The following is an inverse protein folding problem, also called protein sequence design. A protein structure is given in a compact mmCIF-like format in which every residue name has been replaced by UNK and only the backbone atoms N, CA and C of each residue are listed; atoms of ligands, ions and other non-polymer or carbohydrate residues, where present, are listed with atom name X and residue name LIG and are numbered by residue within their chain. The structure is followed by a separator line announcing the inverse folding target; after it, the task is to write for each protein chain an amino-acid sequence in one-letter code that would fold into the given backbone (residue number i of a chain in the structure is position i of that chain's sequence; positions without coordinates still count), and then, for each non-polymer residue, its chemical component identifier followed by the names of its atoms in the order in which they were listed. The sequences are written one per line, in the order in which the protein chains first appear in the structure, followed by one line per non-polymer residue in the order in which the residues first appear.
data_IF_396329889781
#
_entry.id   IF_396329889781
#
_cell.length_a   1.000
_cell.length_b   1.000
_cell.length_c   1.000
_cell.angle_alpha   90.00
_cell.angle_beta   90.00
_cell.angle_gamma   90.00
#
_symmetry.space_group_name_H-M   'P 1'
#
loop_
_entity.id
_entity.type
_entity.pdbx_description
1 polymer ?
#
# COMPACT_ATOMS: atom_id res chain seq x y z
N UNK A 1 -15.57 -38.70 13.75
CA UNK A 1 -15.27 -39.07 12.44
C UNK A 1 -14.64 -37.41 11.70
N UNK A 2 -13.51 -37.42 11.79
CA UNK A 2 -12.39 -36.45 11.44
C UNK A 2 -13.14 -36.66 9.78
N UNK A 3 -13.22 -35.36 9.55
CA UNK A 3 -13.81 -35.17 7.70
C UNK A 3 -12.08 -34.65 7.55
N UNK A 4 -11.73 -35.16 6.61
CA UNK A 4 -10.68 -34.61 6.07
C UNK A 4 -10.71 -33.11 5.65
N UNK A 5 -10.27 -31.97 6.16
CA UNK A 5 -10.85 -30.50 5.58
C UNK A 5 -9.51 -30.81 4.11
N UNK A 6 -10.16 -30.74 3.20
CA UNK A 6 -9.49 -30.13 2.28
C UNK A 6 -9.09 -28.91 2.20
N UNK A 7 -7.66 -28.92 1.86
CA UNK A 7 -6.05 -28.27 1.61
C UNK A 7 -5.85 -27.55 0.64
N UNK A 8 -6.34 -26.61 -0.08
CA UNK A 8 -6.11 -25.85 -1.51
C UNK A 8 -4.59 -25.11 -1.57
N UNK A 9 -4.25 -25.47 -2.18
CA UNK A 9 -3.00 -24.00 -2.90
C UNK A 9 -3.04 -23.32 -2.51
N UNK A 10 -4.62 -22.59 -3.10
CA UNK A 10 -4.91 -21.07 -3.45
C UNK A 10 -6.39 -20.84 -2.89
N UNK A 11 -6.51 -20.18 -1.71
CA UNK A 11 -7.73 -19.84 -2.00
C UNK A 11 -8.67 -18.03 -2.67
N UNK A 12 -8.98 -18.00 -3.76
CA UNK A 12 -9.64 -16.82 -4.10
C UNK A 12 -10.66 -16.43 -3.64
N UNK A 13 -10.70 -14.90 -2.66
CA UNK A 13 -11.38 -14.20 -2.43
C UNK A 13 -12.43 -13.03 -3.45
N UNK A 14 -13.36 -13.27 -4.07
CA UNK A 14 -13.75 -12.53 -5.23
C UNK A 14 -13.58 -13.83 -6.02
N UNK A 15 -13.14 -12.84 -7.35
CA UNK A 15 -12.49 -13.51 -8.59
C UNK A 15 -11.58 -14.00 -8.68
N UNK A 16 -11.72 -15.68 -9.32
CA UNK A 16 -10.23 -16.48 -9.24
C UNK A 16 -9.64 -15.86 -10.43
N UNK A 17 -8.44 -16.00 -10.68
CA UNK A 17 -6.67 -15.83 -11.41
C UNK A 17 -7.19 -17.31 -12.75
N UNK A 18 -7.38 -17.12 -13.61
CA UNK A 18 -6.86 -18.12 -14.35
C UNK A 18 -5.75 -19.27 -14.50
N UNK A 19 -5.78 -20.13 -13.48
CA UNK A 19 -4.58 -21.35 -13.64
C UNK A 19 -5.10 -22.31 -13.96
N UNK A 20 -4.44 -23.37 -14.93
CA UNK A 20 -4.51 -24.66 -15.42
C UNK A 20 -4.17 -25.39 -14.03
N UNK A 21 -3.26 -25.19 -13.32
CA UNK A 21 -2.38 -26.28 -12.77
C UNK A 21 -2.48 -26.16 -11.10
N UNK A 22 -3.20 -24.95 -10.67
CA UNK A 22 -3.58 -24.85 -9.25
C UNK A 22 -4.44 -25.68 -8.60
N UNK A 23 -4.19 -26.42 -7.28
CA UNK A 23 -5.92 -26.43 -6.62
C UNK A 23 -6.25 -25.44 -5.84
N UNK A 24 -7.62 -25.13 -6.21
CA UNK A 24 -7.49 -24.14 -5.69
C UNK A 24 -9.62 -23.68 -5.46
N UNK A 25 -9.55 -22.68 -4.35
CA UNK A 25 -10.73 -22.80 -4.34
C UNK A 25 -11.45 -21.26 -4.26
N UNK A 26 -12.86 -20.75 -4.82
CA UNK A 26 -13.28 -19.35 -4.68
C UNK A 26 -14.27 -19.35 -3.48
N UNK A 27 -13.94 -18.41 -2.80
CA UNK A 27 -14.56 -17.66 -1.56
C UNK A 27 -15.38 -16.38 -2.13
N UNK A 28 -16.65 -16.68 -1.97
CA UNK A 28 -17.25 -15.18 -2.03
C UNK A 28 -17.37 -14.15 -0.67
N UNK A 29 -16.61 -12.88 -1.31
CA UNK A 29 -16.01 -11.82 0.08
C UNK A 29 -16.97 -12.14 1.82
N UNK A 30 -18.67 -12.31 0.62
CA UNK A 30 -19.69 -11.64 1.82
C UNK A 30 -19.68 -13.20 2.94
N UNK A 31 -19.29 -14.18 2.89
CA UNK A 31 -19.50 -15.35 3.04
C UNK A 31 -18.24 -15.93 4.32
N UNK A 32 -16.77 -14.73 4.11
CA UNK A 32 -15.85 -14.68 5.00
C UNK A 32 -16.00 -14.57 6.33
N UNK A 33 -16.11 -14.89 7.16
CA UNK A 33 -16.38 -14.49 8.45
C UNK A 33 -14.82 -13.99 9.51
N UNK A 34 -13.85 -14.99 9.24
CA UNK A 34 -12.66 -14.98 9.57
C UNK A 34 -11.45 -15.11 8.82
N UNK A 35 -9.98 -15.02 9.12
CA UNK A 35 -8.88 -15.76 8.63
C UNK A 35 -8.12 -15.59 9.38
N UNK A 36 -7.53 -17.05 9.79
CA UNK A 36 -6.31 -17.26 10.83
C UNK A 36 -4.81 -18.00 10.31
N UNK A 37 -3.85 -18.25 10.64
CA UNK A 37 -2.57 -19.41 10.21
C UNK A 37 -2.11 -17.94 9.60
N UNK A 38 -1.11 -18.52 8.67
CA UNK A 38 0.24 -18.13 8.18
C UNK A 38 0.48 -18.92 6.27
N UNK A 39 1.50 -18.14 5.99
CA UNK A 39 1.74 -18.49 4.44
C UNK A 39 1.96 -20.23 4.81
N UNK A 40 1.60 -20.82 3.93
CA UNK A 40 1.01 -22.71 3.93
C UNK A 40 -0.02 -22.70 4.80
N UNK A 41 -0.45 -22.37 5.50
CA UNK A 41 -1.68 -22.85 6.41
C UNK A 41 -2.42 -22.11 7.20
N UNK A 42 -3.23 -20.93 6.33
CA UNK A 42 -4.10 -20.45 6.49
C UNK A 42 -5.44 -21.31 6.48
N UNK A 43 -6.58 -20.86 7.62
CA UNK A 43 -7.85 -21.07 7.77
C UNK A 43 -8.66 -20.29 7.49
N UNK A 44 -9.51 -20.18 6.53
CA UNK A 44 -10.58 -19.48 6.41
C UNK A 44 -12.26 -20.06 7.28
N UNK A 45 -12.24 -19.19 8.04
CA UNK A 45 -13.92 -19.66 8.49
C UNK A 45 -15.24 -18.72 7.86
N UNK A 46 -15.94 -19.59 7.24
CA UNK A 46 -17.06 -19.20 6.55
C UNK A 46 -18.22 -18.75 7.77
N UNK A 47 -19.47 -18.06 7.18
CA UNK A 47 -20.66 -18.08 7.66
C UNK A 47 -21.58 -19.07 7.01
N UNK A 48 -21.95 -19.06 7.57
CA UNK A 48 -23.43 -20.19 7.32
C UNK A 48 -24.85 -19.19 7.44
N UNK A 49 -25.64 -19.04 6.37
CA UNK A 49 -26.64 -18.50 6.35
C UNK A 49 -27.23 -17.84 7.62
N UNK A 50 -26.27 -16.58 8.16
CA UNK A 50 -27.10 -15.93 9.46
C UNK A 50 -26.24 -16.73 10.61
N UNK A 51 -25.65 -17.55 10.39
CA UNK A 51 -24.77 -17.81 11.85
C UNK A 51 -23.46 -17.80 11.72
N UNK A 52 -22.90 -17.65 12.68
CA UNK A 52 -21.26 -17.61 12.49
C UNK A 52 -20.37 -18.70 11.98
N UNK A 53 -20.81 -20.25 12.04
CA UNK A 53 -20.37 -21.39 11.86
C UNK A 53 -20.41 -22.15 10.84
N UNK A 54 -20.16 -21.98 9.58
CA UNK A 54 -20.50 -22.17 8.35
C UNK A 54 -19.85 -23.34 8.05
N UNK A 55 -18.52 -23.70 8.41
CA UNK A 55 -17.32 -24.35 7.73
C UNK A 55 -15.99 -23.93 8.18
N UNK A 56 -14.97 -24.10 7.90
CA UNK A 56 -13.58 -24.08 7.53
C UNK A 56 -12.97 -24.95 5.93
N UNK A 57 -11.92 -23.48 5.38
CA UNK A 57 -11.61 -23.84 4.20
C UNK A 57 -10.03 -23.79 4.74
N UNK A 58 -8.90 -24.74 4.70
CA UNK A 58 -7.52 -24.40 4.73
C UNK A 58 -6.91 -23.90 3.17
N UNK A 59 -5.94 -23.27 3.08
CA UNK A 59 -5.25 -22.73 1.71
C UNK A 59 -3.64 -22.83 2.43
N UNK A 60 -2.68 -22.74 1.21
CA UNK A 60 -1.42 -22.30 1.37
C UNK A 60 -0.86 -20.48 1.50
N UNK A 61 -1.58 -20.50 -0.01
CA UNK A 61 -2.09 -19.06 -0.23
C UNK A 61 -3.27 -18.48 -0.69
N UNK A 62 -3.36 -16.56 -0.47
CA UNK A 62 -4.56 -16.15 -0.62
C UNK A 62 -4.58 -14.82 -1.39
N UNK A 63 -5.61 -14.80 -1.99
CA UNK A 63 -5.70 -14.30 -3.19
C UNK A 63 -6.96 -13.34 -3.04
N UNK A 64 -6.87 -12.14 -2.92
CA UNK A 64 -7.92 -10.77 -2.67
C UNK A 64 -8.23 -10.27 -4.12
N UNK A 65 -9.16 -10.50 -4.69
CA UNK A 65 -9.52 -10.13 -6.03
C UNK A 65 -10.53 -10.02 -6.13
N UNK A 66 -10.82 -8.49 -6.30
CA UNK A 66 -12.37 -8.22 -5.76
C UNK A 66 -12.55 -7.05 -6.49
N UNK A 67 -13.70 -6.88 -7.93
CA UNK A 67 -14.13 -5.95 -8.77
C UNK A 67 -13.89 -4.16 -7.89
N UNK A 68 -13.49 -3.45 -8.74
CA UNK A 68 -13.65 -2.26 -8.73
C UNK A 68 -15.20 -1.61 -8.30
N UNK A 69 -15.65 -0.88 -7.17
CA UNK A 69 -17.09 0.08 -7.69
C UNK A 69 -16.57 1.29 -8.36
N UNK A 70 -17.55 1.36 -9.71
CA UNK A 70 -17.79 2.33 -10.37
C UNK A 70 -18.60 3.11 -10.06
N UNK A 71 -17.61 4.17 -10.13
CA UNK A 71 -19.21 5.40 -9.58
C UNK A 71 -19.25 6.82 -10.83
N UNK A 72 -19.84 6.68 -11.30
CA UNK A 72 -20.10 7.69 -12.38
C UNK A 72 -20.98 8.85 -11.83
N UNK A 73 -20.65 10.31 -12.42
CA UNK A 73 -21.14 11.56 -11.61
C UNK A 73 -22.27 11.97 -12.33
N UNK A 74 -22.98 11.45 -13.26
CA UNK A 74 -24.33 11.45 -13.72
C UNK A 74 -25.03 9.85 -13.00
N UNK A 75 -26.62 10.01 -13.34
CA UNK A 75 -27.49 8.80 -13.22
C UNK A 75 -27.33 7.73 -14.21
N UNK A 76 -27.57 8.34 -15.44
CA UNK A 76 -27.25 7.89 -16.79
C UNK A 76 -25.64 8.22 -17.40
N UNK A 77 -24.86 7.37 -17.29
CA UNK A 77 -23.28 7.17 -17.78
C UNK A 77 -22.97 5.86 -18.48
N UNK A 78 -21.99 5.24 -19.01
CA UNK A 78 -21.37 4.08 -19.02
C UNK A 78 -20.41 4.02 -18.25
N UNK A 79 -20.29 2.46 -17.96
CA UNK A 79 -19.56 1.75 -17.13
C UNK A 79 -18.32 1.80 -17.92
N UNK A 80 -16.93 1.36 -17.19
CA UNK A 80 -15.37 0.42 -18.02
C UNK A 80 -15.92 -0.58 -18.58
N UNK A 81 -17.41 -1.53 -18.27
CA UNK A 81 -17.39 -2.66 -18.93
C UNK A 81 -18.90 -2.73 -19.60
N UNK A 82 -19.17 -1.35 -19.84
CA UNK A 82 -20.17 -0.90 -20.57
C UNK A 82 -19.69 -1.24 -22.21
N UNK A 83 -20.55 -1.70 -23.14
CA UNK A 83 -20.35 -1.89 -24.41
C UNK A 83 -20.82 -0.49 -24.73
N UNK A 84 -19.77 0.27 -25.49
CA UNK A 84 -20.15 1.56 -25.74
C UNK A 84 -20.54 1.34 -27.70
N UNK A 85 -20.51 0.40 -27.87
CA UNK A 85 -21.04 -0.23 -29.24
C UNK A 85 -22.38 0.70 -29.54
N UNK A 86 -23.41 1.10 -29.11
CA UNK A 86 -24.08 2.16 -29.21
C UNK A 86 -23.95 3.74 -29.40
N UNK A 87 -23.46 3.99 -28.90
CA UNK A 87 -23.20 5.45 -28.98
C UNK A 87 -21.74 5.65 -30.28
N UNK A 88 -20.82 4.33 -30.30
CA UNK A 88 -19.57 4.81 -31.12
C UNK A 88 -19.96 3.64 -32.59
N UNK A 89 -21.32 3.17 -32.65
CA UNK A 89 -21.72 2.83 -33.33
C UNK A 89 -22.91 3.11 -35.18
N UNK A 90 -23.03 4.24 -34.48
CA UNK A 90 -23.88 5.20 -35.73
C UNK A 90 -23.21 6.45 -36.38
N UNK A 91 -23.27 6.80 -37.47
CA UNK A 91 -23.04 7.87 -37.93
C UNK A 91 -23.19 8.70 -37.47
N UNK A 92 -23.22 10.29 -36.85
CA UNK A 92 -23.88 11.07 -35.82
C UNK A 92 -23.46 12.33 -36.39
N UNK A 93 -24.20 13.26 -36.71
CA UNK A 93 -23.94 14.93 -37.22
C UNK A 93 -23.35 15.26 -35.98
N UNK A 94 -23.61 14.88 -34.66
CA UNK A 94 -23.59 15.49 -33.18
C UNK A 94 -22.11 15.35 -32.98
N UNK A 95 -21.54 16.32 -31.95
CA UNK A 95 -19.86 15.70 -31.92
C UNK A 95 -20.33 14.84 -30.73
N UNK A 96 -19.20 13.68 -30.12
CA UNK A 96 -18.60 12.84 -29.04
C UNK A 96 -18.39 13.91 -27.87
N UNK A 97 -18.55 13.94 -26.91
CA UNK A 97 -18.11 14.67 -26.03
C UNK A 97 -17.47 13.63 -24.46
N UNK A 98 -16.27 13.76 -24.27
CA UNK A 98 -15.84 12.69 -23.78
C UNK A 98 -15.20 13.39 -22.02
N UNK A 99 -15.67 13.06 -21.18
CA UNK A 99 -15.34 13.91 -19.93
C UNK A 99 -14.68 12.87 -18.61
N UNK A 100 -13.29 13.67 -18.14
CA UNK A 100 -12.69 12.81 -16.84
C UNK A 100 -12.68 13.76 -16.49
N UNK A 101 -12.81 13.35 -15.22
CA UNK A 101 -12.98 15.06 -14.08
C UNK A 101 -12.32 14.30 -12.56
N UNK A 102 -11.10 13.43 -12.87
CA UNK A 102 -10.46 13.20 -11.83
C UNK A 102 -8.42 13.70 -11.66
N UNK A 103 -8.51 13.88 -10.61
CA UNK A 103 -7.08 14.58 -10.27
C UNK A 103 -6.08 13.53 -10.18
N UNK A 104 -6.80 12.25 -9.63
CA UNK A 104 -6.03 11.27 -8.74
C UNK A 104 -5.35 9.50 -9.17
N UNK A 105 -5.18 8.70 -8.77
CA UNK A 105 -5.11 7.50 -9.49
C UNK A 105 -6.04 7.28 -10.29
N UNK A 106 -7.48 7.51 -10.03
CA UNK A 106 -8.23 6.48 -10.92
C UNK A 106 -7.89 7.40 -12.46
N UNK A 107 -7.66 8.28 -12.51
CA UNK A 107 -7.14 9.66 -13.88
C UNK A 107 -6.57 8.24 -14.51
N UNK A 108 -5.58 7.86 -14.23
CA UNK A 108 -4.93 6.71 -15.34
C UNK A 108 -5.81 5.61 -15.92
N UNK A 109 -6.47 4.96 -15.60
CA UNK A 109 -7.82 4.00 -15.90
C UNK A 109 -8.53 4.51 -16.84
N UNK A 110 -9.16 5.95 -16.08
CA UNK A 110 -10.03 6.85 -16.76
C UNK A 110 -9.81 7.86 -17.83
N UNK A 111 -7.98 7.56 -18.22
CA UNK A 111 -7.58 8.44 -19.34
C UNK A 111 -7.58 6.84 -20.65
N UNK A 112 -6.81 5.68 -19.80
CA UNK A 112 -7.05 4.76 -20.90
C UNK A 112 -8.44 4.54 -21.68
N UNK A 113 -9.64 4.17 -20.58
CA UNK A 113 -10.41 4.14 -21.21
C UNK A 113 -11.04 5.24 -22.27
N UNK A 114 -10.88 6.42 -21.70
CA UNK A 114 -11.60 7.47 -22.68
C UNK A 114 -10.51 7.71 -23.99
N UNK A 115 -9.53 7.70 -24.00
CA UNK A 115 -8.82 7.42 -25.31
C UNK A 115 -8.96 6.28 -25.94
N UNK A 116 -9.36 4.65 -25.45
CA UNK A 116 -9.66 3.70 -26.36
C UNK A 116 -11.34 4.06 -27.25
N UNK A 117 -12.07 4.93 -26.13
CA UNK A 117 -13.53 5.34 -26.74
C UNK A 117 -13.35 6.62 -27.87
N UNK A 118 -12.84 7.27 -27.62
CA UNK A 118 -12.30 8.21 -28.31
C UNK A 118 -11.87 8.07 -29.68
N UNK A 119 -10.96 6.98 -29.85
CA UNK A 119 -9.89 6.70 -30.98
C UNK A 119 -10.97 5.82 -31.97
N UNK A 120 -11.85 4.60 -31.14
CA UNK A 120 -12.96 4.04 -31.60
C UNK A 120 -14.09 4.66 -32.43
N UNK A 121 -14.49 5.82 -31.71
CA UNK A 121 -15.52 6.34 -32.20
C UNK A 121 -15.07 7.21 -33.74
N UNK A 122 -13.23 7.48 -33.63
CA UNK A 122 -12.80 7.83 -35.08
C UNK A 122 -12.73 7.16 -35.90
N UNK A 123 -12.22 5.76 -35.66
CA UNK A 123 -12.40 4.68 -36.47
C UNK A 123 -13.73 4.38 -37.40
N UNK A 124 -14.87 4.35 -36.43
CA UNK A 124 -15.89 4.41 -37.00
C UNK A 124 -16.93 5.48 -37.94
N UNK A 125 -16.21 6.77 -37.69
CA UNK A 125 -16.37 8.03 -38.50
C UNK A 125 -15.17 8.88 -38.27
N UNK A 126 -14.77 9.13 -39.25
CA UNK A 126 -13.72 10.01 -39.39
C UNK A 126 -13.71 11.10 -39.65
N UNK A 127 -15.35 11.63 -39.92
CA UNK A 127 -15.78 13.11 -39.63
C UNK A 127 -16.11 13.51 -38.19
N UNK A 128 -16.75 12.80 -37.36
CA UNK A 128 -17.35 13.18 -36.37
C UNK A 128 -16.45 14.46 -35.67
N UNK A 129 -16.58 15.29 -35.13
CA UNK A 129 -15.70 16.06 -33.86
C UNK A 129 -16.02 15.15 -32.67
N UNK A 130 -14.99 15.42 -31.83
CA UNK A 130 -14.86 14.25 -30.64
C UNK A 130 -13.81 15.27 -29.52
N UNK A 131 -14.51 15.88 -28.57
CA UNK A 131 -14.10 16.56 -27.84
C UNK A 131 -13.27 15.85 -26.48
N UNK A 132 -12.77 16.04 -25.52
CA UNK A 132 -11.85 15.10 -24.65
C UNK A 132 -11.75 16.24 -23.68
N UNK A 133 -12.44 16.27 -22.36
CA UNK A 133 -12.53 16.91 -21.58
C UNK A 133 -11.93 16.70 -19.92
N UNK A 134 -10.78 16.89 -19.79
CA UNK A 134 -9.65 16.34 -18.38
C UNK A 134 -9.45 17.09 -17.40
N UNK A 135 -9.51 16.72 -16.91
CA UNK A 135 -8.69 17.23 -15.24
C UNK A 135 -7.23 17.10 -15.11
N UNK A 136 -6.99 15.73 -15.22
CA UNK A 136 -5.66 15.18 -15.23
C UNK A 136 -5.13 14.19 -16.32
N UNK A 137 -4.95 14.04 -17.04
CA UNK A 137 -4.27 12.98 -17.82
C UNK A 137 -2.79 12.61 -17.28
N UNK A 138 -3.09 11.21 -17.41
CA UNK A 138 -2.48 10.48 -16.68
C UNK A 138 -1.95 8.37 -17.39
N UNK A 139 -0.57 8.67 -17.72
CA UNK A 139 -0.35 7.93 -18.42
C UNK A 139 0.73 7.09 -17.98
N UNK A 140 0.48 5.85 -17.94
CA UNK A 140 1.15 4.41 -17.75
C UNK A 140 1.72 3.54 -18.99
N UNK A 141 2.78 3.66 -19.16
CA UNK A 141 3.36 2.75 -20.45
C UNK A 141 2.86 3.17 -21.45
N UNK A 142 2.42 2.01 -22.07
CA UNK A 142 1.74 2.13 -23.93
C UNK A 142 0.27 3.14 -24.09
N UNK A 143 -0.06 4.13 -23.08
CA UNK A 143 -0.78 4.90 -23.28
C UNK A 143 -0.55 6.04 -23.77
N UNK A 144 0.92 6.60 -23.48
CA UNK A 144 1.54 7.54 -24.23
C UNK A 144 0.99 7.51 -25.99
N UNK A 145 1.21 6.22 -26.35
CA UNK A 145 1.40 5.97 -27.60
C UNK A 145 -0.23 5.90 -28.15
N UNK A 146 -1.17 5.88 -27.37
CA UNK A 146 -2.72 6.39 -27.72
C UNK A 146 -3.20 7.30 -27.72
N UNK A 147 -2.06 8.44 -26.86
CA UNK A 147 -2.70 9.68 -26.68
C UNK A 147 -1.93 10.31 -27.79
N UNK A 148 -1.15 10.17 -28.24
CA UNK A 148 -0.52 10.05 -29.53
C UNK A 148 -0.81 10.27 -30.97
N UNK A 149 -1.45 9.09 -30.66
CA UNK A 149 -2.72 8.39 -31.98
C UNK A 149 -3.96 9.47 -32.28
N UNK A 150 -4.38 9.64 -30.75
CA UNK A 150 -5.58 10.59 -30.85
C UNK A 150 -5.12 11.85 -30.86
N UNK A 151 -4.33 12.03 -30.91
CA UNK A 151 -3.72 13.67 -31.38
C UNK A 151 -3.58 13.68 -32.73
N UNK A 152 -3.13 12.75 -33.29
CA UNK A 152 -2.53 12.51 -34.56
C UNK A 152 -4.11 12.49 -35.69
N UNK A 153 -4.86 12.13 -34.98
CA UNK A 153 -6.28 12.02 -35.20
C UNK A 153 -7.47 13.20 -35.35
N UNK A 154 -7.03 13.98 -35.12
CA UNK A 154 -7.18 15.16 -34.25
C UNK A 154 -8.47 15.34 -33.22
N UNK A 155 -8.42 14.78 -32.25
CA UNK A 155 -9.43 14.33 -31.18
C UNK A 155 -8.93 15.52 -30.35
N UNK A 156 -9.80 16.60 -30.02
CA UNK A 156 -9.97 17.76 -29.12
C UNK A 156 -9.62 17.62 -27.96
N UNK A 157 -8.76 18.04 -26.78
CA UNK A 157 -8.12 17.92 -25.81
C UNK A 157 -8.72 19.31 -24.91
N UNK A 158 -9.06 19.37 -23.78
CA UNK A 158 -9.27 20.42 -23.37
C UNK A 158 -8.91 20.39 -21.45
N UNK A 159 -8.13 20.48 -21.37
CA UNK A 159 -7.96 20.80 -19.91
C UNK A 159 -8.69 21.22 -18.79
N UNK A 160 -9.58 20.79 -18.22
CA UNK A 160 -10.09 22.16 -17.37
C UNK A 160 -9.46 21.61 -15.48
N UNK A 161 -10.10 23.23 -15.16
CA UNK A 161 -9.75 22.72 -13.59
C UNK A 161 -11.13 23.11 -12.67
N UNK A 162 -11.29 22.95 -11.40
CA UNK A 162 -12.40 23.39 -10.90
C UNK A 162 -13.00 24.58 -11.17
N UNK A 163 -14.43 24.52 -11.54
CA UNK A 163 -15.48 25.33 -11.73
C UNK A 163 -15.31 25.83 -13.44
N UNK A 164 -14.05 25.51 -14.21
CA UNK A 164 -14.15 25.64 -15.67
C UNK A 164 -15.19 25.15 -16.41
N UNK A 165 -15.38 24.01 -16.41
CA UNK A 165 -16.80 22.42 -16.83
C UNK A 165 -17.81 22.45 -16.36
N UNK A 166 -18.65 23.40 -16.91
CA UNK A 166 -20.48 23.31 -16.40
C UNK A 166 -21.02 22.09 -17.19
N UNK A 167 -21.78 20.71 -16.98
CA UNK A 167 -22.44 20.26 -17.54
C UNK A 167 -23.92 19.70 -17.60
N UNK A 168 -24.53 20.57 -18.20
CA UNK A 168 -26.08 20.46 -17.90
C UNK A 168 -26.88 19.63 -19.01
N UNK A 169 -27.61 18.50 -18.65
CA UNK A 169 -28.16 17.67 -19.87
C UNK A 169 -27.19 17.43 -20.77
N UNK A 170 -27.20 17.66 -21.88
CA UNK A 170 -26.83 17.03 -23.02
C UNK A 170 -25.72 17.96 -23.81
N UNK A 171 -25.42 19.38 -22.89
CA UNK A 171 -24.85 20.52 -23.09
C UNK A 171 -23.29 20.58 -22.14
N UNK A 172 -22.67 20.86 -22.32
CA UNK A 172 -21.44 21.66 -22.26
C UNK A 172 -21.06 22.58 -22.53
N UNK A 173 -20.73 23.30 -21.05
CA UNK A 173 -19.90 24.90 -20.82
C UNK A 173 -18.66 24.45 -20.63
N UNK A 174 -17.96 25.40 -21.23
CA UNK A 174 -16.07 25.59 -20.91
C UNK A 174 -15.93 26.67 -20.66
N UNK A 175 -15.20 26.87 -19.70
CA UNK A 175 -14.52 28.46 -19.73
C UNK A 175 -13.35 28.68 -19.25
N UNK A 176 -12.21 29.06 -19.85
CA UNK A 176 -11.18 29.33 -19.49
C UNK A 176 -10.36 30.46 -20.20
N UNK A 177 -10.18 31.35 -19.66
CA UNK A 177 -9.48 32.36 -19.98
C UNK A 177 -9.97 33.31 -20.77
N UNK A 178 -9.50 33.34 -21.73
CA UNK A 178 -10.76 33.86 -22.74
C UNK A 178 -11.89 32.94 -24.17
N UNK A 179 -11.24 32.21 -23.12
CA UNK A 179 -12.31 30.80 -24.34
C UNK A 179 -13.40 30.50 -23.61
N UNK A 180 -14.42 30.62 -24.50
CA UNK A 180 -16.22 30.39 -23.81
C UNK A 180 -16.59 29.53 -25.03
N UNK A 181 -16.76 28.42 -24.54
CA UNK A 181 -16.86 27.44 -25.65
C UNK A 181 -18.89 26.26 -25.19
N UNK A 182 -19.58 26.47 -25.56
CA UNK A 182 -20.73 25.62 -25.37
C UNK A 182 -21.00 24.69 -26.62
N UNK A 183 -21.06 23.33 -26.21
CA UNK A 183 -21.29 21.97 -26.63
C UNK A 183 -22.30 21.54 -26.74
N UNK A 184 -23.18 20.98 -27.77
CA UNK A 184 -24.09 19.98 -27.13
C UNK A 184 -23.52 19.06 -28.49
N UNK A 185 -24.14 17.32 -27.44
CA UNK A 185 -23.60 16.45 -28.27
C UNK A 185 -23.44 14.96 -27.54
N UNK A 186 -23.33 14.13 -28.26
CA UNK A 186 -23.37 12.27 -27.04
C UNK A 186 -22.37 12.99 -25.99
N UNK A 187 -22.49 12.73 -24.91
CA UNK A 187 -21.82 12.94 -23.82
C UNK A 187 -21.28 11.62 -23.40
N UNK A 188 -20.04 11.30 -23.18
CA UNK A 188 -19.79 10.00 -22.28
C UNK A 188 -18.43 10.47 -21.13
N UNK A 189 -19.14 9.76 -19.75
CA UNK A 189 -18.76 10.17 -18.50
C UNK A 189 -17.34 8.97 -18.22
N UNK A 190 -15.63 8.90 -18.14
CA UNK A 190 -15.36 7.86 -17.66
C UNK A 190 -15.36 8.29 -16.16
N UNK A 191 -15.95 6.98 -15.56
CA UNK A 191 -16.01 6.64 -14.47
C UNK A 191 -15.58 6.59 -13.32
N UNK A 192 -15.32 7.02 -11.85
CA UNK A 192 -14.56 6.89 -11.14
C UNK A 192 -14.03 5.36 -10.75
N UNK A 193 -13.00 4.88 -10.46
CA UNK A 193 -12.77 3.50 -9.49
C UNK A 193 -12.61 4.36 -8.32
N UNK A 194 -13.49 3.01 -7.60
CA UNK A 194 -13.65 3.10 -6.19
C UNK A 194 -13.27 1.61 -5.57
N UNK A 195 -12.46 1.82 -4.23
CA UNK A 195 -12.47 0.10 -3.54
C UNK A 195 -13.65 -0.19 -3.39
N UNK A 196 -13.39 -1.83 -3.71
CA UNK A 196 -14.45 -2.78 -3.88
C UNK A 196 -15.52 -2.39 -2.54
N UNK A 197 -16.89 -1.97 -2.15
CA UNK A 197 -17.24 -2.50 -0.87
C UNK A 197 -16.96 -3.35 0.28
N UNK A 198 -16.19 -4.69 -0.01
CA UNK A 198 -15.71 -5.38 1.20
C UNK A 198 -14.52 -5.29 1.49
N UNK A 199 -14.04 -4.09 0.79
CA UNK A 199 -12.54 -3.97 1.02
C UNK A 199 -12.11 -3.59 2.28
N UNK A 200 -13.08 -2.73 3.03
CA UNK A 200 -12.98 -2.38 4.57
C UNK A 200 -13.07 -3.42 5.63
N UNK A 201 -13.91 -4.79 4.97
CA UNK A 201 -14.13 -5.77 5.60
C UNK A 201 -13.29 -7.01 5.82
N UNK A 202 -12.17 -6.77 4.31
CA UNK A 202 -11.37 -7.59 3.94
C UNK A 202 -10.03 -7.27 4.87
N UNK A 203 -10.04 -6.08 5.04
CA UNK A 203 -8.51 -5.32 5.61
C UNK A 203 -8.67 -5.72 7.42
N UNK A 204 -10.08 -5.85 8.10
CA UNK A 204 -10.37 -6.44 8.77
C UNK A 204 -9.79 -7.40 9.41
N UNK A 205 -10.60 -8.29 8.46
CA UNK A 205 -10.42 -9.82 8.24
C UNK A 205 -8.83 -10.46 8.61
N UNK A 206 -8.06 -9.67 7.38
CA UNK A 206 -6.54 -10.50 7.13
C UNK A 206 -5.81 -9.37 7.98
N UNK A 207 -6.35 -8.46 8.80
CA UNK A 207 -5.59 -7.11 9.53
C UNK A 207 -4.57 -6.57 8.42
N UNK A 208 -4.95 -6.58 7.58
CA UNK A 208 -4.00 -5.25 6.28
C UNK A 208 -4.41 -3.70 6.88
N UNK A 209 -3.48 -2.83 7.00
CA UNK A 209 -3.63 -1.50 6.43
C UNK A 209 -4.46 -0.94 5.58
N UNK A 210 -4.99 -0.21 5.23
CA UNK A 210 -5.62 0.36 4.39
C UNK A 210 -4.93 1.97 3.80
N UNK A 211 -4.42 2.35 2.29
CA UNK A 211 -3.92 3.55 2.39
C UNK A 211 -5.61 5.02 2.50
N UNK A 212 -5.10 5.97 1.93
CA UNK A 212 -5.38 6.91 2.36
C UNK A 212 -7.24 6.97 1.43
N UNK A 213 -6.95 6.60 0.28
CA UNK A 213 -8.02 5.78 -0.78
C UNK A 213 -9.07 4.57 -0.51
N UNK A 214 -8.05 3.88 0.59
CA UNK A 214 -9.11 2.85 1.14
C UNK A 214 -8.77 1.56 0.44
N UNK A 215 -7.98 1.58 -0.81
CA UNK A 215 -7.23 0.26 -0.82
C UNK A 215 -6.64 -0.57 0.12
N UNK A 216 -6.04 -1.77 0.00
CA UNK A 216 -5.36 -2.42 0.59
C UNK A 216 -4.16 -2.25 0.65
N UNK A 217 -3.41 -2.40 1.86
CA UNK A 217 -1.77 -1.31 1.57
C UNK A 217 -0.89 -2.88 0.87
N UNK A 218 0.09 -2.52 0.00
CA UNK A 218 1.21 -3.30 -0.65
C UNK A 218 2.32 -2.90 -0.19
N UNK A 219 2.76 -3.81 0.01
CA UNK A 219 3.99 -4.14 0.78
C UNK A 219 5.25 -3.31 0.18
N UNK A 220 5.35 -3.55 -1.21
CA UNK A 220 6.59 -2.91 -1.53
C UNK A 220 5.64 -2.47 -3.13
N UNK A 221 5.06 -1.06 -3.14
CA UNK A 221 4.76 -0.47 -4.04
C UNK A 221 5.57 -0.43 -5.51
N UNK A 222 5.97 -0.35 -5.70
CA UNK A 222 7.50 -0.26 -6.63
C UNK A 222 7.95 -1.87 -7.28
N UNK A 223 8.42 -2.69 -6.55
CA UNK A 223 8.99 -4.03 -6.40
C UNK A 223 8.05 -5.17 -6.72
N UNK A 224 6.75 -5.24 -5.63
CA UNK A 224 5.86 -6.05 -5.22
C UNK A 224 4.90 -5.54 -4.76
N UNK A 225 3.77 -5.19 -6.39
CA UNK A 225 3.12 -4.40 -5.93
C UNK A 225 1.92 -5.24 -5.90
N UNK A 226 1.78 -6.70 -5.82
CA UNK A 226 0.34 -7.50 -5.25
C UNK A 226 0.66 -8.23 -3.92
N UNK A 227 1.41 -8.26 -3.40
CA UNK A 227 1.87 -8.38 -1.84
C UNK A 227 1.25 -7.49 -1.14
N UNK A 228 0.94 -8.19 -0.20
CA UNK A 228 -0.01 -7.01 1.20
C UNK A 228 1.09 -7.51 1.99
N UNK A 229 0.79 -6.53 2.99
CA UNK A 229 1.91 -6.74 4.39
C UNK A 229 1.83 -8.06 5.18
N UNK A 230 0.95 -8.52 5.07
CA UNK A 230 0.59 -9.98 5.40
C UNK A 230 1.66 -11.13 4.19
N UNK A 231 2.74 -12.15 4.52
CA UNK A 231 2.95 -13.01 3.61
C UNK A 231 1.75 -14.09 3.49
N UNK A 232 2.13 -14.65 1.67
CA UNK A 232 1.03 -15.51 1.16
C UNK A 232 -0.40 -14.54 1.02
N UNK A 233 -0.17 -13.66 1.46
CA UNK A 233 -1.55 -12.78 1.46
C UNK A 233 -1.43 -11.50 0.28
N UNK A 234 -2.39 -12.35 -1.14
CA UNK A 234 -2.10 -10.91 -2.42
C UNK A 234 -3.59 -10.23 -2.13
N UNK A 235 -3.17 -8.84 -2.89
CA UNK A 235 -4.35 -7.85 -3.40
C UNK A 235 -4.37 -7.45 -4.93
N UNK A 236 -5.43 -7.64 -5.49
CA UNK A 236 -5.43 -7.37 -7.06
C UNK A 236 -6.78 -5.93 -7.57
N UNK A 237 -7.20 -5.99 -7.76
CA UNK A 237 -8.13 -4.73 -8.90
C UNK A 237 -8.23 -4.40 -7.55
N UNK A 238 -9.80 -4.37 -7.15
CA UNK A 238 -10.69 -3.06 -6.50
C UNK A 238 -9.89 -3.29 -5.15
N UNK A 239 -9.40 -4.37 -4.91
CA UNK A 239 -8.70 -4.05 -3.25
C UNK A 239 -7.24 -3.39 -3.41
N UNK A 240 -6.97 -3.84 -4.58
CA UNK A 240 -5.14 -3.43 -4.81
C UNK A 240 -5.12 -1.82 -5.21
N UNK A 241 -6.25 -1.31 -6.03
CA UNK A 241 -6.25 -0.03 -6.64
C UNK A 241 -6.16 0.39 -7.85
N UNK A 242 -6.22 0.86 -8.68
CA UNK A 242 -6.61 1.44 -10.23
C UNK A 242 -5.07 1.09 -10.84
N UNK A 243 -5.29 0.55 -12.19
CA UNK A 243 -3.73 0.29 -12.66
C UNK A 243 -4.19 0.30 -13.83
N UNK A 244 -2.45 0.77 -14.96
CA UNK A 244 -3.46 -0.05 -16.72
C UNK A 244 -3.29 -1.07 -17.02
N UNK A 245 -4.73 -1.37 -17.95
CA UNK A 245 -5.06 -3.21 -18.13
C UNK A 245 -4.15 -3.95 -18.32
N UNK A 246 -3.04 -3.38 -19.15
CA UNK A 246 -1.63 -3.61 -19.67
C UNK A 246 -0.93 -4.48 -18.19
N UNK A 247 -1.10 -3.76 -17.16
CA UNK A 247 -0.41 -4.16 -15.72
C UNK A 247 -1.27 -5.19 -15.20
N UNK A 248 -2.35 -5.00 -15.03
CA UNK A 248 -3.49 -5.91 -14.42
C UNK A 248 -3.02 -7.50 -14.70
N UNK A 249 -2.69 -8.29 -16.51
CA UNK A 249 -2.36 -8.92 -16.21
C UNK A 249 -0.77 -9.35 -16.29
N UNK A 250 0.08 -8.18 -16.29
CA UNK A 250 1.29 -8.53 -15.60
C UNK A 250 1.30 -9.08 -14.08
N UNK A 251 0.39 -8.26 -13.12
CA UNK A 251 0.22 -8.21 -11.96
C UNK A 251 -0.64 -9.77 -11.34
N UNK A 252 -1.73 -10.28 -12.47
CA UNK A 252 -2.20 -11.24 -12.20
C UNK A 252 -0.70 -12.95 -12.70
N UNK A 253 0.37 -12.65 -13.28
CA UNK A 253 1.06 -13.48 -13.89
C UNK A 253 2.01 -13.51 -12.42
N UNK A 254 2.33 -12.34 -12.29
CA UNK A 254 3.68 -12.43 -11.41
C UNK A 254 2.73 -13.14 -10.06
N UNK A 255 1.60 -12.69 -9.64
CA UNK A 255 0.76 -13.59 -8.52
C UNK A 255 1.19 -14.78 -8.47
N UNK A 256 0.89 -15.12 -9.81
CA UNK A 256 0.68 -16.52 -9.66
C UNK A 256 2.19 -17.64 -10.05
N UNK A 257 3.27 -16.26 -10.32
CA UNK A 257 4.53 -17.17 -9.85
C UNK A 257 4.84 -17.04 -8.99
N UNK A 258 4.63 -16.21 -7.87
CA UNK A 258 4.53 -15.95 -6.63
C UNK A 258 4.12 -17.39 -6.10
N UNK A 259 3.05 -17.33 -6.10
CA UNK A 259 2.43 -18.46 -5.65
C UNK A 259 3.29 -19.79 -6.13
N UNK A 260 3.32 -20.12 -7.11
CA UNK A 260 4.05 -21.47 -7.57
C UNK A 260 5.36 -21.62 -6.71
N UNK A 261 6.08 -19.97 -6.71
CA UNK A 261 7.38 -20.17 -5.86
C UNK A 261 7.28 -20.75 -4.73
N UNK A 262 6.41 -19.91 -3.91
CA UNK A 262 6.00 -20.41 -2.43
C UNK A 262 5.55 -22.07 -2.36
N UNK A 263 4.65 -22.59 -3.29
CA UNK A 263 4.61 -23.85 -3.39
C UNK A 263 5.53 -24.88 -3.82
N UNK A 264 6.69 -24.26 -4.03
CA UNK A 264 8.37 -25.26 -4.33
C UNK A 264 9.21 -25.74 -3.38
N UNK A 265 8.51 -24.78 -2.75
CA UNK A 265 9.67 -24.66 -1.12
C UNK A 265 10.02 -23.21 -1.13
N UNK A 266 9.55 -22.88 0.73
CA UNK A 266 9.57 -21.14 0.43
C UNK A 266 11.48 -21.00 1.59
N UNK A 267 12.31 -20.32 0.78
CA UNK A 267 13.52 -20.10 1.58
C UNK A 267 12.95 -20.03 3.05
N UNK A 268 13.59 -20.73 3.80
CA UNK A 268 13.57 -20.53 5.40
C UNK A 268 14.20 -19.18 5.51
N UNK A 269 13.09 -18.69 6.07
CA UNK A 269 13.15 -17.28 6.85
C UNK A 269 14.23 -17.86 8.12
N UNK A 270 15.40 -17.11 8.45
CA UNK A 270 15.46 -17.05 9.76
C UNK A 270 14.60 -17.36 10.68
N UNK A 271 14.48 -17.61 11.16
CA UNK A 271 13.34 -17.90 12.75
C UNK A 271 14.09 -17.25 13.36
N UNK A 272 13.95 -15.93 13.55
CA UNK A 272 15.00 -14.84 14.55
C UNK A 272 13.72 -15.59 15.69
N UNK A 273 14.06 -16.30 16.66
CA UNK A 273 13.07 -16.85 18.14
C UNK A 273 12.20 -15.49 18.66
N UNK A 274 11.69 -15.06 18.23
CA UNK A 274 10.92 -14.28 18.87
C UNK A 274 10.00 -14.71 19.96
N UNK A 275 9.60 -14.56 21.19
CA UNK A 275 9.28 -15.41 22.24
C UNK A 275 8.14 -14.65 23.03
N UNK A 276 6.73 -14.76 22.97
CA UNK A 276 6.01 -14.52 24.59
C UNK A 276 5.71 -14.96 25.68
N UNK A 277 6.14 -14.51 26.55
CA UNK A 277 5.99 -15.39 27.51
C UNK A 277 4.63 -15.04 28.43
N UNK A 278 4.07 -15.95 27.95
CA UNK A 278 2.92 -16.32 28.83
C UNK A 278 2.01 -16.00 30.06
N UNK A 279 3.04 -16.25 31.03
CA UNK A 279 2.71 -15.62 32.52
C UNK A 279 2.79 -14.30 32.64
N UNK A 280 3.66 -13.76 31.81
CA UNK A 280 3.45 -11.78 31.52
C UNK A 280 2.78 -11.36 30.96
N UNK A 281 2.17 -12.15 29.69
CA UNK A 281 1.01 -11.46 28.48
C UNK A 281 -0.30 -11.35 29.57
N UNK A 282 -0.83 -10.20 29.27
CA UNK A 282 -1.81 -10.00 29.65
C UNK A 282 -2.74 -9.66 28.81
N UNK A 283 -2.87 -10.08 28.12
CA UNK A 283 -3.63 -10.71 26.40
C UNK A 283 -4.48 -9.06 26.34
N UNK A 284 -3.73 -8.28 26.01
CA UNK A 284 -4.19 -6.71 25.70
C UNK A 284 -4.03 -6.66 24.17
N UNK A 285 -3.82 -7.43 23.42
CA UNK A 285 -3.90 -7.37 22.32
C UNK A 285 -3.24 -6.13 21.53
N UNK A 286 -2.66 -5.19 22.15
CA UNK A 286 -1.38 -4.26 21.54
C UNK A 286 -0.84 -4.38 20.75
N UNK A 287 0.07 -6.07 20.42
CA UNK A 287 1.19 -6.39 19.73
C UNK A 287 0.32 -6.84 18.26
N UNK A 288 -0.60 -7.33 18.69
CA UNK A 288 -1.52 -7.71 17.19
C UNK A 288 -1.66 -6.30 16.51
N UNK A 289 -2.19 -5.61 17.26
CA UNK A 289 -2.58 -4.32 16.62
C UNK A 289 -1.83 -3.15 15.74
N UNK A 290 -0.26 -3.50 16.36
CA UNK A 290 0.78 -2.55 15.98
C UNK A 290 1.61 -3.95 15.22
N UNK A 291 1.41 -4.95 14.85
CA UNK A 291 1.97 -5.68 13.71
C UNK A 291 1.47 -5.36 12.34
N UNK A 292 2.32 -5.12 11.58
CA UNK A 292 2.07 -4.54 10.41
C UNK A 292 1.94 -5.87 9.08
N UNK A 293 2.57 -6.98 9.74
CA UNK A 293 2.29 -8.02 9.15
C UNK A 293 1.20 -9.34 9.44
N UNK A 294 0.19 -8.83 10.32
CA UNK A 294 -0.97 -9.64 10.75
C UNK A 294 0.33 -10.93 11.41
N UNK A 295 1.30 -10.86 11.87
CA UNK A 295 1.75 -12.15 12.17
C UNK A 295 1.53 -12.62 13.85
N UNK A 296 0.96 -11.63 14.47
CA UNK A 296 0.53 -12.13 15.86
C UNK A 296 -1.19 -12.15 16.00
N UNK A 297 -1.25 -13.58 16.54
CA UNK A 297 -3.07 -13.61 16.85
C UNK A 297 -3.07 -14.36 18.36
N UNK A 298 -4.04 -14.38 19.11
CA UNK A 298 -4.60 -15.32 19.86
C UNK A 298 -4.35 -16.50 19.39
N UNK A 299 -3.66 -17.05 20.87
CA UNK A 299 -3.60 -18.66 21.33
C UNK A 299 -4.31 -18.55 22.39
N UNK A 300 -5.82 -19.06 22.17
CA UNK A 300 -7.41 -19.64 22.89
C UNK A 300 -6.67 -20.88 24.04
N UNK A 301 -5.78 -21.61 23.60
CA UNK A 301 -5.53 -23.01 24.73
C UNK A 301 -4.44 -22.26 25.56
N UNK A 302 -3.38 -21.45 25.51
CA UNK A 302 -2.68 -20.97 26.54
C UNK A 302 -3.05 -19.43 26.99
N UNK A 303 -4.13 -19.18 26.58
CA UNK A 303 -4.53 -17.89 27.13
C UNK A 303 -3.75 -16.83 27.14
N UNK A 304 -3.13 -16.96 25.90
CA UNK A 304 -1.76 -15.67 25.91
C UNK A 304 -1.94 -15.40 23.83
N UNK A 305 -0.83 -14.49 23.79
CA UNK A 305 -0.71 -14.19 22.21
C UNK A 305 0.41 -14.90 21.86
N UNK A 306 0.30 -15.40 20.11
CA UNK A 306 1.93 -15.90 20.06
C UNK A 306 1.80 -15.46 18.31
N UNK A 307 3.27 -15.63 18.20
CA UNK A 307 3.70 -14.87 17.04
C UNK A 307 3.94 -16.04 16.04
N UNK A 308 3.47 -15.64 15.09
CA UNK A 308 3.32 -17.22 13.49
C UNK A 308 4.91 -16.48 12.93
N UNK A 309 5.65 -17.46 12.51
CA UNK A 309 7.47 -17.38 12.89
C UNK A 309 7.60 -17.38 11.46
N UNK A 310 6.43 -17.91 10.35
CA UNK A 310 6.59 -17.45 8.73
C UNK A 310 6.06 -16.42 8.81
N UNK A 311 4.96 -15.49 8.92
CA UNK A 311 4.42 -14.53 8.78
C UNK A 311 5.21 -13.37 9.47
N UNK A 312 6.37 -13.39 10.55
CA UNK A 312 6.69 -12.53 11.48
C UNK A 312 8.31 -11.98 10.11
N UNK A 313 8.20 -10.54 10.45
CA UNK A 313 9.25 -9.81 9.46
C UNK A 313 10.19 -9.72 10.50
N UNK A 314 10.27 -9.68 11.26
CA UNK A 314 11.59 -9.30 12.73
C UNK A 314 12.02 -7.84 12.84
N UNK A 315 10.25 -7.13 12.80
CA UNK A 315 10.39 -5.63 12.95
C UNK A 315 10.45 -5.22 14.32
N UNK A 316 10.78 -6.21 15.38
CA UNK A 316 11.00 -5.65 16.27
C UNK A 316 9.50 -5.06 17.43
N UNK A 317 8.85 -4.34 16.43
CA UNK A 317 7.46 -3.18 16.61
C UNK A 317 6.77 -4.13 18.04
N UNK A 318 6.25 -5.23 17.68
CA UNK A 318 5.59 -5.47 18.76
C UNK A 318 6.31 -5.36 20.68
N UNK A 319 7.69 -5.74 20.44
CA UNK A 319 8.54 -6.10 21.80
C UNK A 319 8.37 -5.03 21.96
N UNK A 320 8.93 -3.53 21.36
CA UNK A 320 8.84 -1.96 21.84
C UNK A 320 7.50 -1.41 22.32
N UNK A 321 6.71 -2.32 22.03
CA UNK A 321 5.27 -1.11 22.66
C UNK A 321 4.05 -2.59 23.14
N UNK A 322 5.13 -3.77 23.88
CA UNK A 322 4.45 -4.00 24.94
C UNK A 322 4.37 -3.60 26.10
N UNK A 323 3.50 -3.51 26.60
CA UNK A 323 3.42 -2.83 27.65
C UNK A 323 3.65 -3.72 29.22
N UNK A 324 3.57 -5.08 29.05
CA UNK A 324 3.85 -5.92 30.11
C UNK A 324 5.37 -6.26 29.83
N UNK A 325 6.21 -6.21 28.90
CA UNK A 325 7.41 -6.66 28.69
C UNK A 325 7.69 -8.07 28.55
N UNK A 326 6.67 -8.73 27.85
CA UNK A 326 5.59 -10.42 28.05
C UNK A 326 6.88 -10.94 26.03
N UNK A 327 6.92 -9.69 25.09
CA UNK A 327 7.81 -10.11 24.34
C UNK A 327 9.41 -10.15 24.30
N UNK A 328 10.06 -10.92 23.90
CA UNK A 328 11.51 -10.79 23.80
C UNK A 328 11.87 -11.48 22.83
N UNK A 329 13.37 -10.86 22.43
CA UNK A 329 13.95 -11.60 21.09
C UNK A 329 15.35 -12.55 21.75
N UNK A 330 15.36 -13.51 21.53
CA UNK A 330 16.62 -14.59 21.85
C UNK A 330 18.16 -14.14 21.83
N UNK A 331 19.04 -13.89 22.58
CA UNK A 331 20.00 -13.21 22.23
C UNK A 331 20.31 -11.90 22.57
N UNK A 332 19.27 -10.91 22.81
CA UNK A 332 19.35 -9.83 23.19
C UNK A 332 20.04 -9.28 24.68
N UNK A 333 21.33 -9.34 24.67
CA UNK A 333 21.68 -8.75 25.88
C UNK A 333 21.09 -7.21 25.71
N UNK A 334 20.32 -6.77 26.86
CA UNK A 334 20.31 -5.31 27.17
C UNK A 334 21.20 -4.08 26.49
N UNK A 335 21.13 -3.53 25.45
CA UNK A 335 22.16 -2.51 24.62
C UNK A 335 22.84 -1.83 25.36
N UNK A 336 24.07 -1.95 25.04
CA UNK A 336 25.07 -1.04 26.03
C UNK A 336 24.68 0.93 26.11
N UNK A 337 24.23 1.32 26.83
CA UNK A 337 24.24 2.64 26.54
C UNK A 337 25.04 3.30 25.97
N UNK A 338 25.28 3.31 24.51
CA UNK A 338 26.42 4.66 24.17
C UNK A 338 26.32 5.58 24.59
N UNK A 339 28.07 6.43 24.89
CA UNK A 339 27.77 7.76 25.21
C UNK A 339 28.14 8.62 23.65
N UNK A 340 28.60 10.06 23.93
CA UNK A 340 28.30 10.63 22.79
C UNK A 340 27.31 10.58 21.95
N UNK A 341 27.68 11.53 20.47
CA UNK A 341 26.50 11.85 19.35
C UNK A 341 26.50 10.21 18.84
N UNK A 342 25.03 9.95 18.95
CA UNK A 342 24.86 8.80 17.79
C UNK A 342 23.51 8.80 17.20
N UNK A 343 23.79 7.81 15.85
CA UNK A 343 23.05 7.73 14.87
C UNK A 343 22.19 5.85 15.24
N UNK A 344 20.80 6.14 15.11
CA UNK A 344 20.06 4.93 14.88
C UNK A 344 19.78 4.99 13.21
N UNK A 345 20.07 3.74 12.72
CA UNK A 345 19.69 4.05 11.22
C UNK A 345 18.82 2.70 11.56
N UNK A 346 17.76 2.37 10.29
CA UNK A 346 16.98 1.69 9.84
C UNK A 346 17.91 0.85 8.70
N UNK A 347 17.77 -0.77 8.80
CA UNK A 347 18.25 -1.87 8.32
C UNK A 347 17.97 -1.50 6.69
N UNK A 348 16.75 -1.12 6.13
CA UNK A 348 16.22 -1.24 5.04
C UNK A 348 15.99 -0.20 4.43
N UNK A 349 16.48 0.99 4.98
CA UNK A 349 17.28 2.53 4.10
C UNK A 349 18.39 3.15 4.67
N UNK A 350 18.79 3.80 5.48
CA UNK A 350 20.02 4.16 5.74
C UNK A 350 21.02 3.69 5.94
N UNK A 351 21.00 2.24 6.58
CA UNK A 351 22.06 1.23 6.38
C UNK A 351 22.47 0.87 5.36
N UNK A 352 21.56 1.11 3.92
CA UNK A 352 21.71 0.18 2.52
C UNK A 352 21.94 1.15 1.65
N UNK A 353 22.02 2.77 2.58
CA UNK A 353 22.23 4.37 1.62
C UNK A 353 23.99 4.07 2.17
N UNK A 354 24.09 4.04 3.42
CA UNK A 354 25.57 3.79 4.12
C UNK A 354 26.29 2.82 3.31
N UNK A 355 25.78 1.62 3.46
CA UNK A 355 26.35 0.50 2.17
C UNK A 355 27.10 0.65 0.64
N UNK A 356 26.45 1.49 0.25
CA UNK A 356 26.26 2.27 -1.33
C UNK A 356 27.33 3.28 -1.42
N UNK A 357 27.55 3.71 -0.48
CA UNK A 357 28.08 5.05 -0.25
C UNK A 357 29.61 5.19 -1.34
N UNK A 358 30.52 5.48 -1.35
CA UNK A 358 32.01 6.00 -1.75
C UNK A 358 32.95 5.36 -1.07
N UNK A 359 32.28 6.23 0.27
CA UNK A 359 33.16 6.51 1.76
C UNK A 359 32.05 6.41 3.22
N UNK A 360 32.45 5.55 3.76
CA UNK A 360 31.07 5.17 5.43
C UNK A 360 30.78 6.84 5.67
N UNK A 361 29.84 7.71 5.44
CA UNK A 361 29.52 8.87 6.28
C UNK A 361 29.14 8.62 7.55
N UNK A 362 28.99 7.81 8.37
CA UNK A 362 28.95 7.47 9.55
C UNK A 362 30.44 6.91 10.29
N UNK A 363 31.57 7.00 9.89
CA UNK A 363 32.53 6.21 10.47
C UNK A 363 33.03 7.05 11.66
N UNK A 364 32.68 8.51 12.03
CA UNK A 364 33.24 9.19 13.02
C UNK A 364 32.07 8.96 14.42
N UNK A 365 31.08 8.40 14.18
CA UNK A 365 30.10 8.27 14.89
C UNK A 365 29.46 7.19 15.46
N UNK A 366 29.18 6.89 16.44
CA UNK A 366 28.52 5.71 17.04
C UNK A 366 27.05 5.25 16.36
N UNK A 367 27.03 3.90 15.85
CA UNK A 367 26.05 3.84 14.78
C UNK A 367 25.39 2.69 15.32
N UNK A 368 23.65 2.79 16.21
CA UNK A 368 22.93 1.89 15.73
C UNK A 368 22.48 1.19 14.87
N UNK A 369 22.09 -0.37 14.39
CA UNK A 369 21.17 -0.14 13.19
C UNK A 369 20.41 -1.38 13.47
N UNK A 370 19.16 -0.72 13.56
CA UNK A 370 17.70 -1.22 13.69
C UNK A 370 16.67 -2.18 13.00
N UNK A 371 16.45 -2.84 12.75
CA UNK A 371 15.17 -3.65 11.59
C UNK A 371 14.40 -2.57 11.19
N UNK A 372 13.68 -1.53 11.88
CA UNK A 372 12.82 -0.46 11.92
C UNK A 372 12.72 0.35 13.14
N UNK A 373 13.37 1.52 12.57
CA UNK A 373 13.03 2.90 13.70
C UNK A 373 12.21 3.07 14.49
N UNK A 374 10.95 2.24 14.32
CA UNK A 374 9.48 2.34 14.94
C UNK A 374 10.12 1.68 16.17
N UNK A 375 10.96 0.52 16.51
CA UNK A 375 11.60 0.54 17.79
C UNK A 375 12.35 1.35 18.61
N UNK A 376 12.56 2.66 17.98
CA UNK A 376 12.51 3.86 19.51
C UNK A 376 11.74 3.92 20.07
N UNK A 377 12.05 4.48 21.42
CA UNK A 377 11.43 4.71 22.66
C UNK A 377 11.56 5.77 22.85
N UNK A 378 10.73 6.59 23.77
CA UNK A 378 10.72 7.95 24.13
C UNK A 378 11.94 7.55 25.64
N UNK A 379 11.84 6.75 26.86
CA UNK A 379 12.57 5.95 27.35
C UNK A 379 14.25 6.13 26.88
N UNK A 380 14.25 5.28 25.59
CA UNK A 380 15.39 5.54 24.60
C UNK A 380 16.09 6.87 24.47
N UNK A 381 15.28 7.41 24.23
CA UNK A 381 15.90 8.56 23.53
C UNK A 381 16.15 9.90 24.81
N UNK A 382 15.55 10.00 26.00
CA UNK A 382 16.40 10.53 27.23
C UNK A 382 17.61 9.92 27.57
N UNK A 383 17.39 8.51 28.06
CA UNK A 383 18.61 7.49 28.51
C UNK A 383 19.70 7.75 27.86
N UNK A 384 19.98 8.40 26.50
CA UNK A 384 20.69 8.39 25.62
C UNK A 384 21.33 10.10 25.63
N UNK A 385 20.52 10.72 25.69
CA UNK A 385 20.53 12.59 26.01
C UNK A 385 20.86 12.75 27.06
N UNK A 386 20.50 11.83 28.42
CA UNK A 386 20.66 12.10 30.23
C UNK A 386 22.29 12.78 29.99
N UNK A 387 23.44 12.07 29.33
CA UNK A 387 24.61 12.38 29.92
C UNK A 387 24.85 14.07 29.85
N UNK A 388 24.31 14.67 28.64
CA UNK A 388 24.40 16.35 28.25
C UNK A 388 25.65 16.38 26.95
N UNK A 389 25.96 15.14 26.79
CA UNK A 389 27.05 15.54 26.16
C UNK A 389 27.17 15.04 24.51
N UNK A 390 26.14 14.55 24.02
CA UNK A 390 26.09 13.90 22.69
C UNK A 390 24.81 14.67 22.00
N UNK A 391 24.73 14.22 20.94
CA UNK A 391 22.82 14.50 20.42
C UNK A 391 22.91 13.15 19.33
N UNK A 392 21.52 12.88 19.14
CA UNK A 392 20.79 11.76 18.56
C UNK A 392 20.23 12.18 17.14
N UNK A 393 20.67 11.43 16.38
CA UNK A 393 20.12 11.19 14.90
C UNK A 393 19.37 10.26 14.76
N UNK A 394 18.19 10.25 13.91
CA UNK A 394 17.19 8.71 13.74
C UNK A 394 17.03 9.15 12.28
N UNK A 395 17.57 7.74 11.53
CA UNK A 395 17.15 7.92 9.92
C UNK A 395 16.71 6.86 9.48
N UNK A 396 15.28 7.34 8.82
CA UNK A 396 14.23 6.19 8.84
C UNK A 396 13.67 6.21 7.28
N UNK A 397 12.97 5.52 6.98
CA UNK A 397 12.30 5.47 5.54
C UNK A 397 12.03 6.68 5.15
N UNK A 398 11.79 6.46 3.74
CA UNK A 398 10.62 7.19 3.04
C UNK A 398 9.12 6.67 3.44
N UNK A 399 8.34 7.52 3.11
CA UNK A 399 6.43 6.94 3.37
C UNK A 399 6.34 5.64 2.57
N UNK A 400 6.83 5.98 0.89
CA UNK A 400 6.68 4.71 0.06
C UNK A 400 7.67 3.87 -0.01
N UNK A 401 8.59 3.73 0.64
CA UNK A 401 9.76 2.46 0.72
C UNK A 401 9.64 2.27 1.53
N UNK A 402 8.75 1.86 3.02
CA UNK A 402 8.70 1.48 4.23
C UNK A 402 8.33 0.09 3.91
N UNK A 403 9.29 -0.87 4.25
CA UNK A 403 9.36 -2.25 4.54
C UNK A 403 8.04 -2.66 5.38
N UNK A 404 7.88 -1.74 6.30
CA UNK A 404 7.20 -1.92 7.47
C UNK A 404 5.79 -1.09 7.79
N UNK A 405 5.48 -0.66 6.30
CA UNK A 405 4.35 0.23 6.34
C UNK A 405 4.33 1.30 6.94
N UNK A 406 4.07 1.56 7.86
CA UNK A 406 4.10 2.53 9.01
C UNK A 406 5.10 3.36 9.75
N UNK A 407 6.32 2.06 9.74
CA UNK A 407 7.55 2.58 10.76
C UNK A 407 8.34 3.80 11.07
N UNK A 408 8.05 4.37 9.93
CA UNK A 408 8.66 5.48 9.62
C UNK A 408 7.69 6.78 10.56
N UNK A 409 6.36 6.94 10.30
CA UNK A 409 5.76 7.59 10.57
C UNK A 409 5.17 7.50 12.18
N UNK A 410 5.58 6.14 12.69
CA UNK A 410 5.70 5.57 14.56
C UNK A 410 6.58 6.56 14.65
N UNK A 411 7.63 5.97 14.28
CA UNK A 411 9.00 7.07 14.65
C UNK A 411 9.00 8.27 15.02
N UNK A 412 8.62 9.38 14.02
CA UNK A 412 8.32 10.34 13.94
C UNK A 412 7.57 11.22 14.96
N UNK A 413 6.20 10.30 15.30
CA UNK A 413 5.17 10.63 16.36
C UNK A 413 6.28 10.40 17.54
N UNK A 414 6.94 9.75 17.68
CA UNK A 414 7.87 9.54 19.33
C UNK A 414 8.36 10.60 19.16
N UNK A 415 9.30 10.51 18.20
CA UNK A 415 10.77 11.96 17.72
C UNK A 415 9.64 13.11 18.82
N UNK A 416 8.87 13.53 17.43
CA UNK A 416 7.83 14.73 18.02
C UNK A 416 7.35 14.98 19.43
N UNK A 417 7.33 13.80 20.10
CA UNK A 417 6.53 13.75 21.44
C UNK A 417 7.75 13.34 22.22
N UNK A 418 8.85 13.38 22.23
CA UNK A 418 10.29 13.52 22.66
C UNK A 418 10.38 15.07 23.14
N UNK A 419 10.75 15.37 22.04
CA UNK A 419 11.07 17.19 21.62
C UNK A 419 10.02 18.13 22.25
N UNK A 420 8.47 17.50 21.99
CA UNK A 420 7.85 18.51 23.21
C UNK A 420 7.68 17.71 24.82
N UNK A 421 8.50 17.01 24.88
CA UNK A 421 8.54 16.65 26.17
C UNK A 421 10.17 17.15 27.02
N UNK A 422 10.83 17.44 25.93
CA UNK A 422 12.17 17.89 25.55
C UNK A 422 12.33 19.77 26.55
N UNK A 423 11.29 19.78 25.43
CA UNK A 423 10.60 21.72 25.90
C UNK A 423 10.19 21.77 27.07
N UNK A 424 9.31 20.97 27.67
CA UNK A 424 8.66 21.13 28.44
C UNK A 424 9.78 21.60 30.26
N UNK A 425 10.81 20.40 30.04
CA UNK A 425 11.66 20.28 30.79
C UNK A 425 12.86 21.24 30.94
N UNK A 426 13.28 22.55 30.08
CA UNK A 426 14.02 23.17 29.49
C UNK A 426 15.04 22.71 28.71
N UNK A 427 15.07 21.39 28.28
CA UNK A 427 16.01 21.09 27.51
C UNK A 427 16.41 21.45 25.94
N UNK A 428 17.14 20.89 25.71
CA UNK A 428 17.75 21.61 23.89
C UNK A 428 16.80 20.33 23.00
N UNK A 429 15.80 20.65 22.78
CA UNK A 429 15.29 19.81 21.44
C UNK A 429 16.09 19.24 20.04
N UNK A 430 17.22 20.55 19.61
CA UNK A 430 17.78 20.29 18.35
C UNK A 430 18.83 19.19 18.72
N UNK A 431 18.99 19.06 19.71
CA UNK A 431 19.84 17.76 20.12
C UNK A 431 19.54 16.40 19.59
N UNK A 432 18.17 16.37 19.83
CA UNK A 432 17.45 15.01 18.76
C UNK A 432 16.80 15.22 17.64
N UNK A 433 17.51 14.97 16.20
CA UNK A 433 17.03 14.83 14.49
C UNK A 433 16.39 13.45 14.24
N UNK A 434 15.64 14.06 13.42
CA UNK A 434 15.16 12.76 12.71
C UNK A 434 15.11 12.89 11.01
N UNK A 435 15.49 12.19 10.22
CA UNK A 435 15.27 12.23 8.77
C UNK A 435 14.90 11.07 8.00
N UNK A 436 14.29 11.43 6.91
CA UNK A 436 13.80 10.29 5.89
C UNK A 436 14.59 10.39 5.17
N UNK A 437 15.18 8.74 4.69
CA UNK A 437 16.65 8.52 3.35
C UNK A 437 15.34 7.24 3.12
N UNK A 438 15.47 7.38 1.24
CA UNK A 438 15.94 6.27 0.53
C UNK A 438 16.98 5.36 0.51
N UNK A 439 17.00 4.44 0.37
CA UNK A 439 18.20 3.31 0.22
C UNK A 439 19.25 4.03 -1.15
N UNK A 440 18.23 4.47 -2.07
CA UNK A 440 19.27 5.46 -3.56
C UNK A 440 19.90 6.95 -3.00
N UNK A 441 19.78 7.64 -1.99
CA UNK A 441 20.04 8.71 -1.16
C UNK A 441 21.28 9.05 -0.71
N UNK A 442 22.39 8.13 -1.27
CA UNK A 442 23.84 8.23 -0.73
C UNK A 442 24.41 9.95 -0.60
N UNK A 443 24.45 10.10 -1.34
CA UNK A 443 24.83 11.81 -1.35
C UNK A 443 23.67 12.81 -0.61
N UNK A 444 22.59 12.44 -0.43
CA UNK A 444 21.73 13.25 0.06
C UNK A 444 22.66 12.80 2.20
N UNK A 445 22.30 11.48 2.26
CA UNK A 445 23.09 11.22 3.43
C UNK A 445 23.99 12.10 4.24
N UNK A 446 25.75 12.03 3.14
CA UNK A 446 26.66 12.80 3.19
C UNK A 446 26.30 14.33 3.12
N UNK A 447 25.54 15.24 2.66
CA UNK A 447 25.40 16.38 2.80
C UNK A 447 24.65 16.78 3.84
N UNK A 448 23.14 15.49 4.08
CA UNK A 448 22.86 15.99 5.68
C UNK A 448 23.80 16.20 7.16
N UNK A 449 24.69 14.93 6.74
CA UNK A 449 25.25 14.87 7.95
C UNK A 449 26.27 15.85 8.37
N UNK A 450 26.80 16.28 7.34
CA UNK A 450 27.94 17.58 6.96
C UNK A 450 27.53 18.71 7.46
N UNK A 451 25.60 18.91 7.18
CA UNK A 451 25.23 20.08 7.53
C UNK A 451 24.76 19.94 9.23
N UNK A 452 24.75 19.39 9.78
CA UNK A 452 23.94 18.72 11.38
C UNK A 452 25.25 18.74 11.92
N UNK A 453 26.48 18.07 11.55
CA UNK A 453 27.95 17.89 12.45
C UNK A 453 28.15 19.77 12.68
N UNK A 454 27.81 20.45 11.42
CA UNK A 454 28.06 22.17 11.54
C UNK A 454 27.25 22.98 12.05
N UNK A 455 25.94 22.29 12.38
CA UNK A 455 24.80 23.14 13.50
C UNK A 455 25.50 22.74 15.07
N UNK A 456 25.80 21.35 14.99
CA UNK A 456 26.14 20.78 16.47
C UNK A 456 27.59 21.30 17.04
N UNK A 457 28.19 22.35 15.86
CA UNK A 457 29.65 22.40 16.22
C UNK A 457 29.80 24.36 16.28
N UNK A 458 28.75 24.98 16.77
CA UNK A 458 28.04 26.26 16.80
C UNK A 458 27.60 26.42 18.42
#
# INVERSE_FOLDING_TARGET
MSGSQNQYEVAFIGQPLQSENLDSVTVAPEKLSNCRGEIGDFTLTLKKNGSETGGQIRAQNIVINLPFQEELPVEEGYSLSDELGPVLAEEREEPLIIIQDYPDLSAAAASQWGLQAALSAREKDSQRDIYYFYKAMRFMDENDELYEEARRQEIIFLKHDLGELEVKEDKVRYRREDLDLELSGDLIFAPELKPAPETDRMAKIFNIEQDESGYLQKQNVYLQPTLSGKRGVYVLRGARGPNALTYQREEEAFTLAEISRNLSGVEEVDEEDREIDDQKCVVCYTCQRVCPHGAVQRDDELNSMTILSKACQACNLCISRCPAGAITRSGEDESQLLQGTQVIICENSAAIAREKADTDPLAEVQVEEVPCVSTVKRENIFSRLADGNGDLLVLGCISEACKHLTGHDRCEQVINKAKEDMEKLDLDSSRLQYRRLSPRMTDDLSAFLQEWKGEVSQ
#
